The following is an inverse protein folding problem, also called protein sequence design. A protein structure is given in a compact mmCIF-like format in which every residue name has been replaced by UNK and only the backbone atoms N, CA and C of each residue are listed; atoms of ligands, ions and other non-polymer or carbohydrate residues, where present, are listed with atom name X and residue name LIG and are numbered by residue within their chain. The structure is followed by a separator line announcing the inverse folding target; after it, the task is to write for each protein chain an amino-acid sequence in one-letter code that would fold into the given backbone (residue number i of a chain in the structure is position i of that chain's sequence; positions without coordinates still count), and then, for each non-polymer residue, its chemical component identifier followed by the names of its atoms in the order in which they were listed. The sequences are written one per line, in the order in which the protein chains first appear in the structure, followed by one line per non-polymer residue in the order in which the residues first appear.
data_IF_567898221962
#
_entry.id   IF_567898221962
#
_cell.length_a   1.000
_cell.length_b   1.000
_cell.length_c   1.000
_cell.angle_alpha   90.00
_cell.angle_beta   90.00
_cell.angle_gamma   90.00
#
_symmetry.space_group_name_H-M   'P 1'
#
loop_
_entity.id
_entity.type
_entity.pdbx_description
1 polymer ?
#
# COMPACT_ATOMS: atom_id res chain seq x y z
N UNK A 1 24.62 -1.56 -7.65
CA UNK A 1 23.71 -0.91 -6.18
C UNK A 1 23.72 0.92 -6.57
N UNK A 2 22.55 1.60 -6.53
CA UNK A 2 22.61 3.08 -6.56
C UNK A 2 23.74 3.44 -5.38
N UNK A 3 24.40 4.48 -5.02
CA UNK A 3 25.54 5.17 -4.07
C UNK A 3 24.80 6.02 -3.19
N UNK A 4 23.53 6.39 -3.48
CA UNK A 4 22.38 7.67 -3.31
C UNK A 4 21.42 6.62 -2.57
N UNK A 5 20.79 7.47 -1.37
CA UNK A 5 19.67 7.11 -0.47
C UNK A 5 18.71 7.46 -0.81
N UNK A 6 17.15 7.30 -0.58
CA UNK A 6 16.02 7.58 -1.54
C UNK A 6 15.86 8.98 -1.69
N UNK A 7 16.36 9.55 -0.07
CA UNK A 7 16.40 11.25 0.20
C UNK A 7 17.61 12.08 -0.75
N UNK A 8 18.73 11.51 -0.66
CA UNK A 8 19.29 11.93 -1.63
C UNK A 8 19.16 12.27 -2.97
N UNK A 9 18.70 10.60 -3.46
CA UNK A 9 18.10 10.84 -5.02
C UNK A 9 17.09 11.89 -5.19
N UNK A 10 15.88 12.26 -4.14
CA UNK A 10 14.63 13.21 -4.10
C UNK A 10 15.25 14.45 -4.27
N UNK A 11 16.26 14.89 -3.17
CA UNK A 11 17.22 15.73 -3.17
C UNK A 11 18.28 16.21 -4.79
N UNK A 12 18.62 15.30 -5.48
CA UNK A 12 19.06 15.33 -6.47
C UNK A 12 18.51 15.74 -7.62
N UNK A 13 17.07 14.63 -7.87
CA UNK A 13 15.81 15.35 -8.86
C UNK A 13 15.13 16.72 -8.70
N UNK A 14 15.32 17.49 -7.26
CA UNK A 14 14.59 18.65 -7.03
C UNK A 14 15.82 19.39 -7.44
N UNK A 15 17.05 19.58 -7.26
CA UNK A 15 18.21 20.21 -7.47
C UNK A 15 18.07 20.34 -8.92
N UNK A 16 18.48 19.10 -10.06
CA UNK A 16 18.37 19.17 -11.00
C UNK A 16 17.57 20.26 -11.63
N UNK A 17 15.95 19.92 -11.08
CA UNK A 17 14.46 20.79 -11.54
C UNK A 17 15.00 22.24 -11.87
N UNK A 18 15.82 22.66 -10.15
CA UNK A 18 15.36 23.80 -9.76
C UNK A 18 17.02 24.46 -10.84
N UNK A 19 17.90 23.90 -10.98
CA UNK A 19 19.53 24.49 -10.98
C UNK A 19 19.21 24.71 -12.77
N UNK A 20 18.63 23.79 -13.51
CA UNK A 20 18.79 23.64 -14.46
C UNK A 20 17.35 22.99 -15.54
N UNK A 21 16.54 24.34 -14.69
CA UNK A 21 15.11 23.33 -15.41
C UNK A 21 14.81 22.02 -16.23
N UNK A 22 15.54 21.25 -15.64
CA UNK A 22 15.70 19.82 -16.02
C UNK A 22 14.52 18.65 -15.77
N UNK A 23 13.86 18.28 -15.68
CA UNK A 23 12.93 17.87 -15.44
C UNK A 23 13.32 15.98 -15.98
N UNK A 24 14.35 15.94 -14.95
CA UNK A 24 14.63 14.10 -14.90
C UNK A 24 13.42 13.02 -15.14
N UNK A 25 12.42 13.14 -14.46
CA UNK A 25 11.07 12.57 -14.94
C UNK A 25 10.81 12.58 -16.34
N UNK A 26 10.74 13.43 -16.80
CA UNK A 26 10.36 13.54 -18.25
C UNK A 26 11.59 13.23 -19.38
N UNK A 27 12.30 12.81 -19.16
CA UNK A 27 13.80 12.17 -19.87
C UNK A 27 13.24 10.48 -20.47
N UNK A 28 13.38 10.49 -18.40
CA UNK A 28 12.77 9.11 -18.47
C UNK A 28 11.81 8.62 -19.08
N UNK A 29 10.65 9.21 -19.38
CA UNK A 29 9.38 9.49 -19.48
C UNK A 29 8.96 9.54 -21.25
N UNK A 30 10.00 10.20 -21.94
CA UNK A 30 10.68 10.01 -23.46
C UNK A 30 11.15 8.69 -23.73
N UNK A 31 11.59 7.96 -23.29
CA UNK A 31 12.02 6.67 -23.50
C UNK A 31 11.13 5.43 -23.79
N UNK A 32 11.02 4.72 -25.05
CA UNK A 32 10.03 3.50 -24.87
C UNK A 32 9.95 2.98 -23.13
N UNK A 33 8.86 2.63 -23.23
CA UNK A 33 7.78 1.33 -22.67
C UNK A 33 8.67 0.03 -21.87
N UNK A 34 9.66 0.05 -21.25
CA UNK A 34 10.34 -1.09 -20.47
C UNK A 34 10.45 -1.15 -19.15
N UNK A 35 10.56 -2.14 -18.63
CA UNK A 35 10.95 -2.67 -16.82
C UNK A 35 11.97 -1.89 -16.76
N UNK A 36 12.83 -1.74 -17.06
CA UNK A 36 14.12 -0.70 -16.74
C UNK A 36 13.62 0.73 -16.65
N UNK A 37 12.96 1.45 -17.58
CA UNK A 37 11.91 2.74 -17.60
C UNK A 37 11.29 2.91 -16.32
N UNK A 38 10.12 1.60 -16.20
CA UNK A 38 9.77 1.38 -14.88
C UNK A 38 10.44 1.62 -13.45
N UNK A 39 11.66 1.05 -13.57
CA UNK A 39 12.54 0.56 -12.61
C UNK A 39 13.33 1.95 -12.19
N UNK A 40 13.12 3.13 -13.23
CA UNK A 40 14.04 4.57 -12.97
C UNK A 40 12.93 5.00 -12.82
N UNK A 41 11.90 5.26 -13.34
CA UNK A 41 11.20 6.13 -12.67
C UNK A 41 10.62 6.07 -10.81
N UNK A 42 10.54 4.77 -10.74
CA UNK A 42 10.16 4.41 -9.16
C UNK A 42 11.63 4.90 -8.38
N UNK A 43 12.64 5.11 -8.71
CA UNK A 43 13.77 5.27 -8.02
C UNK A 43 14.22 6.81 -8.14
N UNK A 44 12.88 7.60 -8.67
CA UNK A 44 13.13 8.80 -8.97
C UNK A 44 12.15 9.87 -7.72
N UNK A 45 11.26 9.04 -7.81
CA UNK A 45 9.92 9.44 -6.64
C UNK A 45 10.18 8.97 -5.37
N UNK A 46 9.19 9.69 -4.48
CA UNK A 46 9.25 9.58 -3.12
C UNK A 46 8.56 8.08 -2.93
N UNK A 47 9.11 7.02 -1.74
CA UNK A 47 8.58 5.49 -1.67
C UNK A 47 7.47 5.73 -1.00
N UNK A 48 6.93 6.85 -0.84
CA UNK A 48 5.26 6.99 -0.18
C UNK A 48 4.78 7.03 -1.18
N UNK A 49 4.88 7.82 -2.18
CA UNK A 49 4.20 7.92 -3.72
C UNK A 49 4.12 6.82 -4.53
N UNK A 50 5.09 6.21 -4.39
CA UNK A 50 5.13 4.81 -5.32
C UNK A 50 4.41 4.27 -4.55
N UNK A 51 3.78 3.91 -3.43
CA UNK A 51 3.02 2.85 -2.89
C UNK A 51 1.96 3.88 -2.94
N UNK A 52 1.42 4.30 -3.25
CA UNK A 52 -0.14 5.24 -3.15
C UNK A 52 -0.06 5.06 -4.64
N UNK A 53 0.79 5.16 -5.42
CA UNK A 53 0.17 5.13 -7.10
C UNK A 53 0.01 3.52 -7.04
N UNK A 54 0.56 2.91 -6.82
CA UNK A 54 0.09 1.60 -7.06
C UNK A 54 -0.79 0.88 -6.24
N UNK A 55 -1.24 1.13 -5.05
CA UNK A 55 -2.40 1.13 -4.81
C UNK A 55 -4.00 1.76 -5.91
N UNK A 56 -3.70 3.33 -6.40
CA UNK A 56 -4.60 3.75 -7.00
C UNK A 56 -4.67 3.03 -8.23
N UNK A 57 -3.51 2.28 -9.04
CA UNK A 57 -3.60 2.13 -9.93
C UNK A 57 -4.30 0.53 -10.51
N UNK A 58 -4.33 -0.08 -8.81
CA UNK A 58 -5.41 -1.41 -8.84
C UNK A 58 -6.49 -0.86 -8.24
N UNK A 59 -7.35 0.13 -8.02
CA UNK A 59 -7.87 0.63 -7.76
C UNK A 59 -9.05 0.70 -8.87
N UNK A 60 -8.04 1.72 -9.90
CA UNK A 60 -8.55 1.45 -11.46
C UNK A 60 -8.54 0.77 -11.87
N UNK A 61 -7.53 -0.60 -12.16
CA UNK A 61 -7.90 -1.93 -12.99
C UNK A 61 -8.75 -2.69 -12.49
N UNK A 62 -9.40 -2.57 -10.81
CA UNK A 62 -10.60 -3.25 -11.03
C UNK A 62 -11.72 -2.35 -11.26
N UNK A 63 -11.91 -1.10 -11.02
CA UNK A 63 -13.40 -0.43 -11.45
C UNK A 63 -12.99 -0.28 -13.31
N UNK A 64 -11.88 -0.79 -13.80
CA UNK A 64 -11.79 -0.77 -15.27
C UNK A 64 -12.75 -2.30 -15.67
N UNK A 65 -11.98 -2.74 -15.18
CA UNK A 65 -11.85 -4.47 -15.73
C UNK A 65 -12.76 -5.08 -15.19
N UNK A 66 -13.78 -5.22 -15.37
CA UNK A 66 -15.59 -6.12 -15.49
C UNK A 66 -14.93 -7.59 -14.85
N UNK A 67 -13.84 -7.91 -14.97
CA UNK A 67 -13.24 -9.32 -14.51
C UNK A 67 -13.36 -9.30 -13.02
N UNK A 68 -13.43 -10.70 -12.67
CA UNK A 68 -13.32 -10.89 -11.01
C UNK A 68 -11.84 -11.27 -10.94
N UNK A 69 -11.25 -9.78 -10.99
CA UNK A 69 -9.57 -10.20 -10.65
C UNK A 69 -9.59 -9.81 -9.15
N UNK A 70 -9.48 -10.66 -8.21
CA UNK A 70 -9.58 -10.18 -6.72
C UNK A 70 -8.12 -9.04 -6.49
N UNK A 71 -7.92 -7.80 -5.87
CA UNK A 71 -6.95 -6.91 -5.74
C UNK A 71 -6.90 -7.09 -4.39
N UNK A 72 -7.82 -7.96 -3.32
CA UNK A 72 -7.70 -7.47 -1.90
C UNK A 72 -6.53 -7.68 -1.63
N UNK A 73 -5.81 -8.84 -1.82
CA UNK A 73 -4.41 -9.04 -1.21
C UNK A 73 -3.40 -8.07 -1.73
N UNK A 74 -2.95 -7.85 -2.53
CA UNK A 74 -2.55 -6.45 -3.07
C UNK A 74 -2.65 -5.24 -2.14
N UNK A 75 -3.86 -4.88 -2.22
CA UNK A 75 -3.96 -3.50 -0.97
C UNK A 75 -4.19 -3.78 0.32
N UNK A 76 -3.95 -4.81 0.61
CA UNK A 76 -3.52 -5.43 2.12
C UNK A 76 -1.82 -5.04 2.10
N UNK A 77 -1.20 -5.70 1.42
CA UNK A 77 -0.15 -6.04 1.22
C UNK A 77 0.90 -4.85 1.42
N UNK A 78 0.22 -3.53 0.60
CA UNK A 78 0.44 -2.37 0.67
C UNK A 78 0.01 -1.84 1.91
N UNK A 79 -1.04 -2.22 2.62
CA UNK A 79 -1.21 -0.74 3.66
C UNK A 79 -0.24 -1.20 5.03
N UNK A 80 -0.12 -2.76 4.89
CA UNK A 80 0.56 -3.81 6.29
C UNK A 80 2.14 -3.52 5.96
N UNK A 81 2.44 -3.02 4.87
CA UNK A 81 4.05 -2.59 4.85
C UNK A 81 4.46 -1.25 5.27
N UNK A 82 3.09 -0.74 5.83
CA UNK A 82 3.67 1.02 6.29
C UNK A 82 3.52 0.67 8.10
N UNK A 83 4.03 2.00 8.74
CA UNK A 83 3.82 2.05 10.10
C UNK A 83 2.12 3.44 10.06
N UNK A 84 2.40 3.40 11.02
CA UNK A 84 0.90 4.39 11.34
C UNK A 84 1.60 6.00 11.16
N UNK A 85 2.84 6.10 11.16
CA UNK A 85 3.54 7.46 10.90
C UNK A 85 3.17 7.33 9.60
N UNK A 86 3.69 6.72 8.49
CA UNK A 86 3.82 6.28 6.76
C UNK A 86 1.93 6.12 6.73
N UNK A 87 1.14 5.55 6.95
CA UNK A 87 -0.31 5.53 6.80
C UNK A 87 -0.76 6.99 6.67
N UNK A 88 -0.11 7.58 7.81
CA UNK A 88 -0.88 9.22 7.62
C UNK A 88 -0.19 9.77 6.51
N UNK A 89 1.20 9.71 6.00
CA UNK A 89 1.65 9.92 5.02
C UNK A 89 1.00 9.43 3.54
N UNK A 90 0.68 8.45 3.69
CA UNK A 90 0.38 7.43 2.16
C UNK A 90 -1.16 8.23 2.53
N UNK A 91 -1.91 9.05 2.79
CA UNK A 91 -3.39 8.71 3.12
C UNK A 91 -3.11 10.37 2.50
N UNK A 92 -2.28 11.69 2.91
CA UNK A 92 -2.19 13.01 2.70
C UNK A 92 -1.65 12.97 1.42
N UNK A 93 -0.90 11.68 1.05
CA UNK A 93 0.05 12.06 -0.25
C UNK A 93 -1.23 11.40 -1.63
N UNK A 94 -2.49 10.57 -0.96
CA UNK A 94 -3.40 9.82 -2.22
C UNK A 94 -3.86 11.87 -2.13
N UNK A 95 -4.87 11.89 -1.37
CA UNK A 95 -5.53 13.16 -1.54
C UNK A 95 -4.65 14.31 -2.21
N UNK A 96 -3.49 14.62 -2.32
CA UNK A 96 -2.65 15.41 -2.77
C UNK A 96 -2.67 15.12 -4.52
N UNK A 97 -2.55 13.55 -5.01
CA UNK A 97 -1.95 12.91 -6.11
C UNK A 97 -3.49 13.39 -6.91
N UNK A 98 -4.73 12.77 -6.34
CA UNK A 98 -5.82 12.40 -6.99
C UNK A 98 -7.10 13.40 -6.64
N UNK A 99 -6.71 14.05 -5.70
CA UNK A 99 -8.00 15.17 -5.41
C UNK A 99 -8.95 14.47 -5.09
N UNK A 100 -8.94 13.57 -4.19
CA UNK A 100 -10.17 12.18 -3.34
C UNK A 100 -9.36 11.59 -2.52
N UNK A 101 -10.52 11.10 -1.54
CA UNK A 101 -10.51 10.55 -0.12
C UNK A 101 -10.02 9.08 -0.66
N UNK A 102 -8.78 8.58 -0.47
CA UNK A 102 -8.92 7.31 -0.62
C UNK A 102 -9.92 6.11 -0.09
N UNK A 103 -10.52 6.41 1.11
CA UNK A 103 -11.50 5.81 1.67
C UNK A 103 -12.71 5.98 0.71
N UNK A 104 -12.94 7.04 0.38
CA UNK A 104 -14.16 6.91 -0.82
C UNK A 104 -13.79 6.05 -1.88
N UNK A 105 -12.75 5.83 -2.92
CA UNK A 105 -12.67 5.12 -3.90
C UNK A 105 -12.12 3.77 -3.08
N UNK A 106 -11.90 3.09 -1.90
CA UNK A 106 -11.63 1.54 -1.84
C UNK A 106 -13.52 1.27 -1.59
N UNK A 107 -14.64 1.94 -1.17
CA UNK A 107 -15.69 1.73 -0.87
C UNK A 107 -16.11 2.04 -2.47
N UNK A 108 -16.01 2.45 -3.17
CA UNK A 108 -16.78 2.51 -4.90
C UNK A 108 -16.15 1.29 -5.08
N UNK A 109 -14.55 1.14 -5.08
CA UNK A 109 -14.19 -0.07 -6.03
C UNK A 109 -14.56 -1.85 -5.29
N UNK A 110 -14.43 -1.24 -3.49
CA UNK A 110 -14.74 -3.44 -3.01
C UNK A 110 -16.07 -3.17 -2.35
N UNK A 111 -17.03 -1.98 -2.83
CA UNK A 111 -18.60 -2.04 -2.20
C UNK A 111 -18.58 -1.44 -0.95
N UNK A 112 -19.34 -0.72 -0.59
CA UNK A 112 -19.91 -0.25 0.72
C UNK A 112 -20.38 -1.31 1.82
N UNK A 113 -19.53 -0.72 2.96
CA UNK A 113 -19.86 -2.04 3.97
C UNK A 113 -19.39 -3.60 4.22
N UNK A 114 -18.82 -3.70 3.03
CA UNK A 114 -17.91 -5.06 2.78
C UNK A 114 -16.78 -5.29 3.93
N UNK A 115 -16.55 -6.72 4.19
CA UNK A 115 -15.74 -6.97 5.34
C UNK A 115 -14.07 -6.46 4.54
N UNK A 116 -13.61 -6.56 3.70
CA UNK A 116 -12.68 -6.25 2.60
C UNK A 116 -12.84 -4.36 3.06
N UNK A 117 -13.93 -3.61 2.55
CA UNK A 117 -13.80 -2.56 2.55
C UNK A 117 -13.24 -1.64 4.03
N UNK A 118 -14.12 -2.37 4.85
CA UNK A 118 -13.80 -2.36 6.60
C UNK A 118 -12.56 -2.16 7.05
N UNK A 119 -11.63 -3.95 6.31
CA UNK A 119 -10.60 -4.04 7.07
C UNK A 119 -9.31 -3.04 6.35
N UNK A 120 -9.47 -2.59 5.01
CA UNK A 120 -8.94 -1.18 4.24
C UNK A 120 -8.72 -0.18 5.07
N UNK A 121 -10.29 0.48 5.36
CA UNK A 121 -10.63 1.49 5.88
C UNK A 121 -9.94 1.30 7.41
N UNK A 122 -9.68 0.55 8.03
CA UNK A 122 -9.51 0.68 9.73
C UNK A 122 -7.65 0.13 9.46
N UNK A 123 -7.13 -0.20 8.34
CA UNK A 123 -5.54 0.19 8.20
C UNK A 123 -5.44 1.12 8.07
N UNK A 124 -5.98 2.29 7.55
CA UNK A 124 -6.02 3.77 6.80
C UNK A 124 -5.78 4.63 7.84
N UNK A 125 -6.51 4.25 8.89
CA UNK A 125 -6.61 5.38 10.23
C UNK A 125 -5.56 4.97 10.83
N UNK A 126 -4.49 4.73 10.40
CA UNK A 126 -3.40 4.58 11.12
C UNK A 126 -2.88 4.75 12.56
N UNK A 127 -4.05 3.55 13.18
CA UNK A 127 -3.98 3.57 14.45
C UNK A 127 -3.90 2.19 15.41
N UNK A 128 -2.99 1.51 14.97
CA UNK A 128 -2.17 -0.05 14.84
C UNK A 128 -1.29 0.62 16.11
N UNK A 129 -1.47 -0.36 17.31
CA UNK A 129 -0.92 -0.82 18.42
C UNK A 129 1.01 -1.46 17.98
N UNK A 130 1.63 -0.44 18.07
CA UNK A 130 2.85 -0.45 17.69
C UNK A 130 3.87 -0.71 18.61
N UNK A 131 3.50 -0.45 19.86
CA UNK A 131 3.81 -1.08 21.10
C UNK A 131 4.32 -2.47 21.40
N UNK A 132 5.25 -2.98 21.39
CA UNK A 132 6.34 -4.29 21.76
C UNK A 132 6.06 -4.52 23.41
N UNK A 133 4.94 -4.05 23.83
CA UNK A 133 3.81 -4.51 25.38
C UNK A 133 3.19 -5.19 25.15
N UNK A 134 3.92 -6.74 25.44
CA UNK A 134 2.79 -7.52 24.58
C UNK A 134 2.17 -8.30 26.30
N UNK A 135 0.90 -8.74 26.27
CA UNK A 135 0.37 -8.98 27.36
C UNK A 135 -0.09 -10.34 26.68
N UNK A 136 0.59 -11.03 27.94
CA UNK A 136 0.44 -12.88 27.61
C UNK A 136 -1.07 -12.88 27.63
N UNK A 137 -2.10 -12.31 28.52
CA UNK A 137 -3.36 -12.62 28.89
C UNK A 137 -4.18 -11.73 27.68
N UNK A 138 -4.48 -10.98 26.82
CA UNK A 138 -4.30 -10.44 25.61
C UNK A 138 -4.24 -11.62 24.59
N UNK A 139 -2.81 -11.88 24.56
CA UNK A 139 -2.66 -12.75 23.51
C UNK A 139 -3.66 -14.50 23.75
N UNK A 140 -3.11 -14.24 24.75
CA UNK A 140 -4.47 -16.00 25.20
C UNK A 140 -6.02 -15.65 24.61
N UNK A 141 -6.24 -14.59 25.02
CA UNK A 141 -7.60 -14.14 25.40
C UNK A 141 -8.32 -14.05 23.29
N UNK A 142 -7.21 -13.32 22.45
CA UNK A 142 -7.45 -13.64 21.01
C UNK A 142 -7.15 -14.41 20.35
N UNK A 143 -6.41 -15.45 20.79
CA UNK A 143 -6.15 -16.75 20.21
C UNK A 143 -7.52 -17.81 20.71
N UNK A 144 -7.95 -17.28 21.91
CA UNK A 144 -9.32 -18.06 22.02
C UNK A 144 -10.12 -18.00 20.78
N UNK A 145 -10.82 -16.48 21.27
CA UNK A 145 -11.80 -15.97 20.13
C UNK A 145 -11.63 -16.33 19.05
N UNK A 146 -10.59 -16.11 18.13
CA UNK A 146 -9.74 -16.66 16.68
C UNK A 146 -10.84 -18.22 16.49
N UNK A 147 -9.57 -19.06 17.60
CA UNK A 147 -10.72 -20.21 17.23
C UNK A 147 -11.74 -20.48 17.67
N UNK A 148 -13.08 -19.98 18.18
CA UNK A 148 -14.13 -19.96 18.55
C UNK A 148 -14.57 -19.44 16.79
N UNK A 149 -14.24 -18.18 16.41
CA UNK A 149 -14.47 -18.46 15.46
C UNK A 149 -14.43 -18.72 14.31
N UNK A 150 -12.89 -19.67 14.02
CA UNK A 150 -12.64 -20.34 12.51
C UNK A 150 -13.67 -22.08 12.99
N UNK A 151 -13.98 -22.01 14.29
CA UNK A 151 -15.26 -23.48 14.15
C UNK A 151 -16.46 -23.26 13.98
N UNK A 152 -17.30 -22.06 13.86
CA UNK A 152 -18.01 -21.49 13.28
C UNK A 152 -18.27 -21.39 11.44
N UNK A 153 -18.41 -22.57 10.85
CA UNK A 153 -18.17 -22.35 9.24
C UNK A 153 -17.43 -21.88 8.38
N UNK A 154 -15.84 -21.34 8.67
CA UNK A 154 -15.41 -20.90 8.00
C UNK A 154 -14.05 -21.96 7.76
N UNK A 155 -14.30 -21.81 6.01
CA UNK A 155 -13.62 -23.02 5.74
C UNK A 155 -11.74 -23.51 6.05
N UNK A 156 -11.25 -23.88 6.16
CA UNK A 156 -10.22 -24.49 7.21
C UNK A 156 -9.05 -23.17 6.68
N UNK A 157 -8.28 -22.36 7.26
CA UNK A 157 -7.25 -21.57 6.47
C UNK A 157 -6.38 -22.50 6.01
N UNK A 158 -6.34 -22.38 4.48
CA UNK A 158 -5.05 -22.87 3.92
C UNK A 158 -3.96 -22.87 4.78
N UNK A 159 -2.65 -23.32 5.18
CA UNK A 159 -1.49 -23.54 5.33
C UNK A 159 -0.40 -22.50 5.12
N UNK A 160 -0.24 -23.01 3.74
CA UNK A 160 0.04 -22.50 2.83
C UNK A 160 0.43 -21.04 2.30
N UNK A 161 -1.06 -20.22 2.82
CA UNK A 161 -1.59 -19.26 2.88
C UNK A 161 -0.70 -18.63 4.01
N UNK A 162 -0.72 -19.42 5.15
CA UNK A 162 -0.15 -18.39 5.85
C UNK A 162 0.88 -18.00 6.59
N UNK A 163 1.83 -18.94 5.51
CA UNK A 163 3.52 -18.89 5.49
C UNK A 163 3.93 -17.93 4.30
N UNK A 164 2.83 -17.25 3.58
CA UNK A 164 3.62 -15.94 2.51
C UNK A 164 2.89 -14.83 2.73
N UNK A 165 1.99 -14.40 3.68
CA UNK A 165 1.59 -13.22 4.55
C UNK A 165 2.51 -12.81 5.23
N UNK A 166 3.13 -13.37 6.57
CA UNK A 166 3.81 -13.39 7.69
C UNK A 166 5.30 -13.40 7.76
N UNK A 167 5.45 -14.10 6.79
CA UNK A 167 7.08 -14.54 6.06
C UNK A 167 7.42 -13.62 5.14
N UNK A 168 7.57 -11.88 5.49
CA UNK A 168 8.26 -10.87 4.51
C UNK A 168 8.88 -10.08 4.97
#
# INVERSE_FOLDING_TARGET
MSLYNCAQRVILVHNLEFEYDYKLIDIVLEQPESPIRSCTLAMLIEPIELYVRDFHDLLILKSNDKSNFDISRKLVQILLALDNDDTHKFKATYEILYENSIETDVEVVQGKQTIMSKLLIELLEGQRNEELTHSISSAKWIAKNLSAANEKDTPSIDYEYKLRVFFF
#
